data_IF_947762754144
#
_entry.id   IF_947762754144
#
_cell.length_a   1.000
_cell.length_b   1.000
_cell.length_c   1.000
_cell.angle_alpha   90.00
_cell.angle_beta   90.00
_cell.angle_gamma   90.00
#
_symmetry.space_group_name_H-M   'P 1'
#
loop_
_entity.id
_entity.type
_entity.pdbx_description
1 polymer ?
#
# COMPACT_ATOMS: atom_id res chain seq x y z
N UNK A 1 12.44 10.00 -17.92
CA UNK A 1 10.70 9.25 -17.60
C UNK A 1 9.47 9.64 -16.86
N UNK A 2 8.93 10.25 -17.18
CA UNK A 2 7.62 10.87 -15.98
C UNK A 2 6.68 8.97 -15.96
N UNK A 3 6.92 8.67 -15.00
CA UNK A 3 6.55 7.93 -14.44
C UNK A 3 5.17 7.85 -13.89
N UNK A 4 3.81 7.31 -14.37
CA UNK A 4 2.74 7.65 -14.14
C UNK A 4 2.12 7.41 -12.36
N UNK A 5 1.46 8.17 -11.84
CA UNK A 5 1.21 8.10 -11.16
C UNK A 5 0.73 7.46 -9.76
N UNK A 6 0.17 6.61 -10.52
CA UNK A 6 -0.81 5.24 -10.73
C UNK A 6 0.51 4.22 -10.12
N UNK A 7 1.07 4.17 -11.12
CA UNK A 7 2.63 3.00 -11.50
C UNK A 7 3.80 3.46 -10.33
N UNK A 8 3.93 4.55 -10.14
CA UNK A 8 4.55 4.83 -8.63
C UNK A 8 3.79 4.22 -7.77
N UNK A 9 2.48 4.50 -7.31
CA UNK A 9 1.75 3.59 -6.02
C UNK A 9 1.85 2.52 -6.05
N UNK A 10 1.61 1.96 -7.39
CA UNK A 10 1.96 0.37 -7.31
C UNK A 10 3.32 -0.56 -6.64
N UNK A 11 4.29 0.85 -7.37
CA UNK A 11 5.88 0.13 -6.90
C UNK A 11 5.66 0.17 -5.22
N UNK A 12 5.16 1.30 -4.91
CA UNK A 12 5.67 1.71 -3.67
C UNK A 12 4.83 0.82 -2.38
N UNK A 13 3.66 0.87 -3.39
CA UNK A 13 2.69 -0.58 -2.13
C UNK A 13 2.57 -1.76 -2.01
N UNK A 14 3.56 -1.95 -3.48
CA UNK A 14 4.24 -3.65 -3.45
C UNK A 14 5.53 -3.66 -2.17
N UNK A 15 6.05 -2.58 -2.55
CA UNK A 15 7.39 -2.41 -1.14
C UNK A 15 6.87 -2.39 -0.03
N UNK A 16 5.92 -1.76 0.39
CA UNK A 16 5.01 -1.32 1.55
C UNK A 16 4.33 -3.09 2.64
N UNK A 17 4.53 -3.71 1.51
CA UNK A 17 3.67 -5.44 1.56
C UNK A 17 4.28 -5.67 2.60
N UNK A 18 5.66 -5.67 2.86
CA UNK A 18 6.70 -6.60 3.67
C UNK A 18 7.09 -6.07 4.78
N UNK A 19 5.65 -5.21 5.58
CA UNK A 19 5.98 -4.34 6.64
C UNK A 19 5.48 -5.56 7.58
N UNK A 20 5.85 -5.35 8.96
CA UNK A 20 5.32 -6.06 9.67
C UNK A 20 3.54 -6.11 9.88
N UNK A 21 2.76 -5.32 9.77
CA UNK A 21 1.58 -4.46 9.96
C UNK A 21 0.46 -4.99 8.88
N UNK A 22 1.08 -5.50 7.78
CA UNK A 22 0.59 -5.08 6.58
C UNK A 22 0.27 -6.71 5.77
N UNK A 23 -1.46 -7.36 6.40
CA UNK A 23 -1.82 -8.57 5.48
C UNK A 23 -2.10 -8.51 4.73
N UNK A 24 -2.35 -7.50 3.37
CA UNK A 24 -3.53 -7.20 2.44
C UNK A 24 -2.99 -6.36 1.47
N UNK A 25 -2.10 -5.46 1.70
CA UNK A 25 -1.17 -4.25 0.59
C UNK A 25 -0.79 -5.05 -0.90
N UNK A 26 -1.75 -4.80 -2.01
CA UNK A 26 -1.31 -5.20 -3.19
C UNK A 26 -2.12 -6.14 -3.70
N UNK A 27 -3.28 -6.55 -2.74
CA UNK A 27 -3.98 -7.71 -3.11
C UNK A 27 -5.68 -6.85 -4.05
N UNK A 28 -6.52 -7.33 -4.76
CA UNK A 28 -7.62 -6.66 -5.47
C UNK A 28 -8.67 -8.24 -5.41
N UNK A 29 -9.43 -8.15 -4.09
CA UNK A 29 -10.28 -8.54 -3.95
C UNK A 29 -11.79 -8.12 -3.91
N UNK A 30 -12.76 -8.65 -4.74
CA UNK A 30 -13.66 -8.50 -4.74
C UNK A 30 -15.10 -9.22 -4.15
N UNK A 31 -14.97 -9.26 -2.60
CA UNK A 31 -16.43 -10.35 -2.14
C UNK A 31 -17.79 -10.76 -2.42
N UNK A 32 -18.15 -11.40 -2.36
CA UNK A 32 -19.66 -11.62 -3.40
C UNK A 32 -20.70 -11.93 -1.86
N UNK A 33 -20.17 -12.82 -0.62
CA UNK A 33 -20.90 -13.40 0.21
C UNK A 33 -20.09 -13.51 1.38
N UNK A 34 -19.52 -12.22 1.91
CA UNK A 34 -18.36 -11.80 3.24
C UNK A 34 -17.84 -11.11 3.41
N UNK A 35 -17.44 -10.59 4.46
CA UNK A 35 -16.66 -9.19 5.44
C UNK A 35 -15.19 -9.14 4.38
N UNK A 36 -15.08 -7.57 3.52
CA UNK A 36 -13.91 -7.03 3.25
C UNK A 36 -13.38 -7.60 1.99
N UNK A 37 -13.48 -6.63 1.29
CA UNK A 37 -12.97 -6.23 -0.17
C UNK A 37 -11.28 -6.13 0.34
N UNK A 38 -10.32 -6.26 -0.73
CA UNK A 38 -9.24 -5.87 -0.92
C UNK A 38 -8.58 -5.02 -2.13
N UNK A 39 -8.07 -3.57 -1.80
CA UNK A 39 -7.48 -2.82 -2.15
C UNK A 39 -6.34 -2.92 -2.93
N UNK A 40 -5.40 -2.42 -4.18
CA UNK A 40 -4.26 -2.91 -5.00
C UNK A 40 -3.45 -1.51 -4.79
N UNK A 41 -4.28 -0.24 -4.30
CA UNK A 41 -3.32 0.48 -3.66
C UNK A 41 -2.85 0.85 -2.68
N UNK A 42 -1.99 -0.20 -1.56
CA UNK A 42 -1.22 0.24 -0.54
C UNK A 42 -2.50 0.05 0.39
N UNK A 43 -3.87 -0.45 0.88
CA UNK A 43 -4.52 0.02 1.98
C UNK A 43 -4.88 -1.76 2.27
N UNK A 44 -4.50 -1.51 3.67
CA UNK A 44 -4.51 -3.44 4.44
C UNK A 44 -5.42 -2.81 5.63
N UNK A 45 -5.49 -4.29 5.72
CA UNK A 45 -6.20 -4.45 7.23
C UNK A 45 -5.27 -4.37 8.65
N UNK A 46 -5.72 -3.87 9.61
CA UNK A 46 -5.39 -4.22 10.92
C UNK A 46 -6.52 -4.50 11.97
N UNK A 47 -6.06 -4.34 12.97
CA UNK A 47 -7.31 -4.96 14.05
C UNK A 47 -6.75 -3.75 15.46
N UNK A 48 -8.15 -3.14 15.48
CA UNK A 48 -8.02 -2.86 17.12
C UNK A 48 -8.03 -3.20 17.79
N UNK A 49 -7.22 -3.36 19.05
CA UNK A 49 -7.28 -3.65 20.66
C UNK A 49 -8.89 -4.33 21.11
N UNK A 50 -9.81 -3.75 20.41
CA UNK A 50 -11.21 -4.30 20.58
C UNK A 50 -11.90 -5.33 19.28
N UNK A 51 -10.88 -5.72 18.63
CA UNK A 51 -11.04 -6.55 17.59
C UNK A 51 -11.83 -6.43 16.53
N UNK A 52 -11.71 -4.57 16.19
CA UNK A 52 -12.59 -4.21 15.27
C UNK A 52 -11.07 -4.08 14.08
N UNK A 53 -11.69 -4.53 12.96
CA UNK A 53 -11.20 -4.31 11.12
C UNK A 53 -11.08 -2.67 10.92
N UNK A 54 -9.96 -2.00 10.98
CA UNK A 54 -9.83 -0.61 10.36
C UNK A 54 -9.28 -0.94 9.09
N UNK A 55 -9.05 0.02 7.85
CA UNK A 55 -8.31 0.25 7.30
C UNK A 55 -7.23 1.04 6.90
N UNK A 56 -5.88 0.90 7.15
CA UNK A 56 -5.10 1.63 6.63
C UNK A 56 -4.32 1.85 5.74
N UNK A 57 -4.14 3.53 4.92
CA UNK A 57 -3.43 3.65 3.99
C UNK A 57 -2.24 3.56 4.54
N UNK A 58 -1.12 2.25 4.05
CA UNK A 58 0.23 2.00 4.14
C UNK A 58 1.38 2.15 3.07
N UNK A 59 2.25 3.37 2.99
CA UNK A 59 2.93 3.36 1.36
C UNK A 59 4.08 3.58 1.94
N UNK A 60 5.19 3.38 0.87
CA UNK A 60 6.26 4.27 1.00
C UNK A 60 6.43 5.26 0.28
N UNK A 61 7.07 6.31 0.91
CA UNK A 61 7.32 7.61 0.18
C UNK A 61 8.52 7.26 -0.85
N UNK A 62 9.81 6.31 -0.64
CA UNK A 62 10.65 5.49 -1.40
C UNK A 62 10.90 4.41 -0.85
N UNK A 63 11.00 3.81 -2.01
CA UNK A 63 11.89 2.43 -2.21
C UNK A 63 13.62 2.38 -1.95
N UNK A 64 14.40 3.55 -1.98
CA UNK A 64 15.59 3.57 -2.04
C UNK A 64 15.73 3.41 -0.36
N UNK A 65 16.92 2.02 -0.41
CA UNK A 65 17.34 1.59 1.03
C UNK A 65 18.73 1.82 0.73
N UNK A 66 19.16 2.58 2.23
CA UNK A 66 20.81 2.68 2.43
C UNK A 66 21.40 1.53 2.88
N UNK A 67 20.69 0.70 3.67
CA UNK A 67 20.76 -0.58 3.74
C UNK A 67 20.73 -1.92 3.08
N UNK A 68 21.49 -2.91 3.40
CA UNK A 68 21.21 -4.39 3.01
C UNK A 68 20.84 -5.90 3.51
N UNK A 69 19.76 -5.10 4.29
CA UNK A 69 19.27 -6.55 4.87
C UNK A 69 18.96 -7.73 3.72
N UNK A 70 19.18 -8.55 4.37
CA UNK A 70 19.23 -9.95 3.70
C UNK A 70 17.80 -10.37 3.28
N UNK A 71 16.82 -10.15 4.07
CA UNK A 71 15.21 -10.73 3.67
C UNK A 71 14.44 -8.97 3.31
N UNK A 72 15.18 -8.21 2.92
CA UNK A 72 14.70 -6.96 2.33
C UNK A 72 14.38 -7.50 0.69
N UNK A 73 13.44 -6.53 -0.01
CA UNK A 73 13.50 -6.59 -1.02
C UNK A 73 13.90 -5.13 -1.18
N UNK A 74 13.65 -4.34 -0.61
CA UNK A 74 13.97 -3.14 -1.19
C UNK A 74 15.76 -3.25 -0.73
N UNK A 75 16.61 -4.18 -0.03
CA UNK A 75 18.05 -3.39 -0.05
C UNK A 75 18.75 -2.97 -0.79
N UNK A 76 19.45 -2.34 -0.74
CA UNK A 76 20.46 -1.79 -1.67
C UNK A 76 21.28 -2.40 -3.05
N UNK A 77 21.43 -3.52 -2.58
CA UNK A 77 22.24 -4.56 -3.36
C UNK A 77 21.07 -4.88 -4.50
N UNK A 78 20.05 -4.71 -4.40
CA UNK A 78 18.78 -5.11 -5.16
C UNK A 78 18.41 -4.55 -6.71
N UNK A 79 18.76 -4.74 -7.58
CA UNK A 79 18.10 -4.37 -9.22
C UNK A 79 16.87 -4.21 -8.87
N UNK A 80 16.14 -3.43 -8.43
CA UNK A 80 14.61 -2.80 -8.56
C UNK A 80 14.39 -1.36 -8.76
N UNK A 81 12.63 -1.35 -9.42
CA UNK A 81 12.64 -0.01 -10.06
C UNK A 81 12.50 0.94 -8.99
N UNK A 82 13.42 2.10 -8.59
CA UNK A 82 13.68 2.75 -7.42
C UNK A 82 12.76 4.02 -7.80
N UNK A 83 11.79 4.37 -6.95
CA UNK A 83 11.04 5.68 -6.97
C UNK A 83 10.68 6.37 -5.94
N UNK A 84 10.53 7.62 -6.35
CA UNK A 84 10.18 8.48 -5.23
C UNK A 84 9.06 9.35 -5.24
N UNK A 85 7.98 8.94 -4.34
CA UNK A 85 6.51 9.55 -3.98
C UNK A 85 6.80 11.13 -3.36
N UNK A 86 6.46 12.53 -3.83
CA UNK A 86 6.57 13.82 -2.75
C UNK A 86 5.96 13.54 -2.58
N UNK A 87 5.28 14.19 -0.93
CA UNK A 87 4.12 14.35 -0.17
C UNK A 87 3.25 14.87 -0.95
N UNK A 88 3.54 16.31 -1.44
CA UNK A 88 2.67 16.51 -2.32
C UNK A 88 2.03 15.75 -3.06
N UNK A 89 2.06 14.76 -3.85
CA UNK A 89 1.78 13.64 -4.97
C UNK A 89 0.82 13.01 -4.03
N UNK A 90 1.44 12.18 -2.87
CA UNK A 90 0.85 11.57 -1.65
C UNK A 90 -0.37 12.45 -1.32
N UNK A 91 -0.65 13.25 -1.07
CA UNK A 91 -1.32 14.00 -0.66
C UNK A 91 -2.73 14.02 -1.75
N UNK A 92 -2.32 14.27 -2.94
CA UNK A 92 -3.49 14.69 -4.05
C UNK A 92 -4.18 13.15 -4.45
N UNK A 93 -3.60 11.92 -3.25
CA UNK A 93 -4.14 11.08 -3.91
C UNK A 93 -5.15 11.00 -2.55
N UNK A 94 -4.97 10.70 -1.33
CA UNK A 94 -6.26 10.98 -0.31
C UNK A 94 -7.15 11.15 -0.36
N UNK A 95 -7.51 11.73 -1.52
CA UNK A 95 -9.22 12.03 -1.68
C UNK A 95 -9.71 10.88 -2.60
N UNK A 96 -8.97 10.46 -3.23
CA UNK A 96 -9.39 9.05 -3.93
C UNK A 96 -9.25 8.12 -3.26
N UNK A 97 -8.04 7.49 -2.33
CA UNK A 97 -8.03 6.43 -1.76
C UNK A 97 -8.68 6.59 -0.49
N UNK A 98 -9.69 7.41 0.07
CA UNK A 98 -10.37 8.05 1.00
C UNK A 98 -11.57 7.30 0.60
N UNK A 99 -12.36 7.93 -0.65
CA UNK A 99 -13.22 7.42 -1.16
C UNK A 99 -13.30 6.04 -1.67
N UNK A 100 -12.33 5.39 -2.47
CA UNK A 100 -12.13 4.00 -2.32
C UNK A 100 -12.49 3.03 -1.22
N UNK A 101 -11.80 3.44 0.18
CA UNK A 101 -12.28 2.54 1.62
C UNK A 101 -13.85 3.33 2.11
N UNK A 102 -14.50 3.98 1.51
CA UNK A 102 -16.19 4.09 1.99
C UNK A 102 -16.84 3.56 0.59
N UNK A 103 -16.32 2.74 -0.49
CA UNK A 103 -17.30 2.33 -1.23
C UNK A 103 -17.71 0.99 -0.82
N UNK A 104 -19.72 0.61 -0.94
CA UNK A 104 -20.36 0.00 -0.20
C UNK A 104 -19.36 -1.45 -0.61
N UNK A 105 -19.29 -2.51 0.33
CA UNK A 105 -18.39 -3.51 0.45
C UNK A 105 -16.61 -3.11 0.45
N UNK A 106 -16.50 -2.18 1.80
CA UNK A 106 -15.44 -1.73 2.35
C UNK A 106 -14.22 -2.87 1.95
N UNK A 107 -12.63 -2.34 2.51
CA UNK A 107 -11.96 -2.87 2.44
C UNK A 107 -11.98 -3.85 3.53
N UNK A 108 -12.37 -3.40 4.90
CA UNK A 108 -13.70 -4.19 5.98
C UNK A 108 -15.20 -4.19 5.49
#
# INVERSE_FOLDING_TARGET
MATDLMDKLKILADGAKYDVSCASSGSFRRNKDGIGNAASCGICHSWTSDGRCVSLLKLLMTNSCIYDCAYCVNRRSNDTRRVLLTPAAAAWVLPWVALAATIPGGCC
#
